data_IF_084125335727
#
_entry.id   IF_084125335727
#
_cell.length_a   1.000
_cell.length_b   1.000
_cell.length_c   1.000
_cell.angle_alpha   90.00
_cell.angle_beta   90.00
_cell.angle_gamma   90.00
#
_symmetry.space_group_name_H-M   'P 1'
#
loop_
_entity.id
_entity.type
_entity.pdbx_description
1 polymer ?
#
# COMPACT_ATOMS: atom_id res chain seq x y z
N UNK A 1 12.87 29.30 -3.46
CA UNK A 1 12.10 30.09 -3.69
C UNK A 1 10.80 29.04 -4.55
N UNK A 2 10.42 28.24 -4.07
CA UNK A 2 9.40 27.05 -4.64
C UNK A 2 7.81 27.87 -4.55
N UNK A 3 7.39 27.70 -5.77
CA UNK A 3 6.04 27.73 -6.52
C UNK A 3 4.82 27.25 -5.38
N UNK A 4 4.00 28.17 -4.78
CA UNK A 4 3.24 27.52 -3.55
C UNK A 4 2.07 27.16 -4.80
N UNK A 5 1.80 25.71 -4.73
CA UNK A 5 0.51 25.59 -5.53
C UNK A 5 -0.81 26.06 -4.79
N UNK A 6 -1.62 27.02 -5.28
CA UNK A 6 -2.60 28.02 -4.94
C UNK A 6 -4.13 27.13 -4.16
N UNK A 7 -4.77 27.19 -3.80
CA UNK A 7 -6.00 26.56 -2.96
C UNK A 7 -6.92 26.37 -4.21
N UNK A 8 -7.62 25.31 -4.38
CA UNK A 8 -8.31 25.00 -5.19
C UNK A 8 -9.68 25.38 -4.79
N UNK A 9 -10.22 26.61 -5.14
CA UNK A 9 -11.90 26.69 -4.66
C UNK A 9 -12.51 26.53 -5.99
N UNK A 10 -13.61 25.41 -5.56
CA UNK A 10 -14.41 24.95 -6.58
C UNK A 10 -15.78 25.31 -6.19
N UNK A 11 -16.05 26.42 -7.04
CA UNK A 11 -17.55 26.80 -7.26
C UNK A 11 -18.71 25.85 -7.69
N UNK A 12 -19.85 25.55 -7.17
CA UNK A 12 -20.54 24.31 -8.01
C UNK A 12 -21.97 25.27 -8.04
N UNK A 13 -21.97 26.00 -9.33
CA UNK A 13 -22.57 26.44 -10.10
C UNK A 13 -23.67 25.69 -10.63
N UNK A 14 -24.77 25.55 -9.97
CA UNK A 14 -25.79 24.79 -10.64
C UNK A 14 -26.92 25.88 -11.36
N UNK A 15 -27.08 25.42 -12.88
CA UNK A 15 -27.95 26.23 -13.72
C UNK A 15 -29.58 25.69 -12.90
N UNK A 16 -30.38 26.75 -13.16
CA UNK A 16 -31.84 26.48 -13.14
C UNK A 16 -32.45 27.40 -14.29
N UNK A 17 -33.15 26.76 -15.08
CA UNK A 17 -33.99 27.10 -15.83
C UNK A 17 -35.43 27.05 -15.27
N UNK A 18 -36.10 27.94 -15.45
CA UNK A 18 -37.86 28.59 -15.06
C UNK A 18 -38.87 27.31 -14.20
N UNK A 19 -39.17 27.89 -13.26
CA UNK A 19 -40.93 28.64 -13.66
C UNK A 19 -40.96 28.72 -12.30
N UNK A 20 -42.15 30.04 -11.99
CA UNK A 20 -42.59 30.83 -11.12
C UNK A 20 -44.00 30.39 -10.36
N UNK A 21 -43.65 30.40 -9.55
CA UNK A 21 -45.45 30.20 -8.41
C UNK A 21 -44.35 30.72 -6.93
N UNK A 22 -45.28 31.93 -6.30
CA UNK A 22 -44.59 31.78 -5.00
C UNK A 22 -45.88 31.54 -3.98
N UNK A 23 -44.52 30.65 -2.72
CA UNK A 23 -45.51 30.97 -1.58
C UNK A 23 -43.75 30.74 -0.66
N UNK A 24 -44.12 32.00 0.35
CA UNK A 24 -43.14 31.68 1.57
C UNK A 24 -41.87 30.42 2.33
N UNK A 25 -40.95 30.93 1.95
CA UNK A 25 -39.66 29.67 2.56
C UNK A 25 -38.55 30.52 3.66
N UNK A 26 -38.14 29.89 4.60
CA UNK A 26 -36.95 30.73 5.20
C UNK A 26 -35.93 30.30 4.15
N UNK A 27 -34.61 31.68 4.70
CA UNK A 27 -33.58 32.14 3.99
C UNK A 27 -32.36 30.70 4.20
N UNK A 28 -32.51 30.19 3.25
CA UNK A 28 -31.45 28.73 3.04
C UNK A 28 -30.24 29.83 2.90
N UNK A 29 -28.74 29.69 4.08
CA UNK A 29 -27.82 30.53 4.25
C UNK A 29 -26.86 29.22 3.37
N UNK A 30 -26.20 29.70 2.32
CA UNK A 30 -25.11 29.40 0.87
C UNK A 30 -24.01 28.99 2.04
N UNK A 31 -24.02 27.44 2.39
CA UNK A 31 -22.81 27.39 3.22
C UNK A 31 -21.42 27.06 2.53
N UNK A 32 -20.42 28.12 2.28
CA UNK A 32 -19.52 27.92 1.14
C UNK A 32 -18.90 27.08 2.21
N UNK A 33 -18.55 25.85 1.85
CA UNK A 33 -17.37 24.66 1.83
C UNK A 33 -16.08 24.99 1.80
N UNK A 34 -15.65 25.65 2.33
CA UNK A 34 -14.02 25.70 2.55
C UNK A 34 -12.89 24.42 2.57
N UNK A 35 -12.72 24.14 1.26
CA UNK A 35 -11.55 23.15 1.50
C UNK A 35 -10.95 23.76 2.12
N UNK A 36 -10.32 24.02 3.57
CA UNK A 36 -9.51 24.33 4.39
C UNK A 36 -8.52 22.97 4.42
N UNK A 37 -7.73 22.51 4.03
CA UNK A 37 -6.84 21.50 4.39
C UNK A 37 -6.25 21.49 5.20
N UNK A 38 -6.21 21.06 6.17
CA UNK A 38 -5.69 21.06 7.84
C UNK A 38 -4.27 21.36 7.28
N UNK A 39 -4.02 22.64 7.94
CA UNK A 39 -2.46 23.06 8.07
C UNK A 39 -1.95 22.78 9.52
N UNK A 40 -2.72 22.56 10.33
CA UNK A 40 -2.30 22.00 11.92
C UNK A 40 -1.95 20.56 12.56
N UNK A 41 -1.60 20.68 13.16
CA UNK A 41 -1.13 19.09 13.87
C UNK A 41 -2.21 18.50 14.40
N UNK A 42 -3.45 19.04 14.59
CA UNK A 42 -4.38 18.16 15.18
C UNK A 42 -5.48 17.31 14.40
N UNK A 43 -6.36 16.75 14.23
CA UNK A 43 -7.17 15.94 13.26
C UNK A 43 -8.52 16.82 13.65
N UNK A 44 -9.15 17.21 12.74
CA UNK A 44 -10.55 18.16 12.30
C UNK A 44 -11.55 16.68 12.11
N UNK A 45 -12.41 16.40 13.45
CA UNK A 45 -13.64 16.06 13.42
C UNK A 45 -14.75 16.78 12.88
N UNK A 46 -15.75 15.76 12.02
CA UNK A 46 -17.00 16.82 11.97
C UNK A 46 -17.97 16.31 12.99
N UNK A 47 -18.62 17.07 13.34
CA UNK A 47 -19.79 16.32 14.83
C UNK A 47 -20.59 15.89 15.19
N UNK A 48 -20.50 15.03 13.69
CA UNK A 48 -21.70 14.22 13.51
C UNK A 48 -20.67 12.79 13.60
N UNK A 49 -19.46 13.10 14.18
CA UNK A 49 -18.84 11.61 15.00
C UNK A 49 -19.26 11.87 16.40
N UNK A 50 -20.13 13.24 16.95
CA UNK A 50 -19.85 12.88 18.52
C UNK A 50 -20.63 11.56 18.74
N UNK A 51 -19.87 11.49 20.03
CA UNK A 51 -20.58 10.21 20.66
C UNK A 51 -19.43 8.77 20.13
N UNK A 52 -19.21 8.59 18.78
CA UNK A 52 -18.27 7.75 18.51
C UNK A 52 -17.22 7.31 18.78
N UNK A 53 -17.09 5.80 19.89
CA UNK A 53 -16.08 5.72 20.48
C UNK A 53 -14.55 5.70 20.05
N UNK A 54 -14.31 5.83 18.68
CA UNK A 54 -13.01 5.89 18.13
C UNK A 54 -12.50 7.08 18.66
N UNK A 55 -13.31 8.37 19.17
CA UNK A 55 -12.61 9.36 19.49
C UNK A 55 -12.34 9.49 20.70
N UNK A 56 -12.01 7.99 22.00
CA UNK A 56 -11.83 8.56 22.88
C UNK A 56 -10.00 7.73 22.75
N UNK A 57 -10.04 6.83 22.12
CA UNK A 57 -9.13 5.95 21.32
C UNK A 57 -8.11 6.81 20.43
N UNK A 58 -8.16 7.89 20.11
CA UNK A 58 -7.51 8.81 19.69
C UNK A 58 -6.67 9.70 20.64
N UNK A 59 -5.45 9.55 20.70
CA UNK A 59 -4.46 9.93 22.13
C UNK A 59 -3.62 10.52 22.02
N UNK A 60 -3.16 9.71 20.50
CA UNK A 60 -1.42 10.48 20.22
C UNK A 60 -1.48 11.48 19.58
N UNK A 61 -2.70 11.93 19.32
CA UNK A 61 -2.56 13.10 18.24
C UNK A 61 -4.15 14.22 19.01
N UNK A 62 -3.81 14.89 19.21
CA UNK A 62 -4.92 16.04 19.56
C UNK A 62 -6.43 16.28 18.77
N UNK A 63 -7.49 16.89 18.45
CA UNK A 63 -8.21 16.34 17.80
C UNK A 63 -9.67 17.46 18.18
N UNK A 64 -10.07 18.48 17.16
CA UNK A 64 -10.76 19.34 17.17
C UNK A 64 -12.24 19.30 16.68
N UNK A 65 -13.30 19.87 16.99
CA UNK A 65 -14.93 19.78 16.31
C UNK A 65 -14.81 20.90 15.15
N UNK A 66 -14.92 20.53 13.65
CA UNK A 66 -14.96 21.46 12.82
C UNK A 66 -16.59 21.15 11.73
N UNK A 67 -17.16 22.65 11.97
CA UNK A 67 -18.89 21.79 10.90
C UNK A 67 -18.63 22.39 9.87
N UNK A 68 -17.22 22.90 9.15
CA UNK A 68 -17.50 23.14 7.72
C UNK A 68 -16.61 22.38 6.62
N UNK A 69 -16.20 21.22 7.79
CA UNK A 69 -15.57 19.64 6.65
C UNK A 69 -16.79 18.63 6.76
N UNK A 70 -16.61 18.28 5.11
CA UNK A 70 -17.77 16.98 5.17
C UNK A 70 -17.47 15.69 5.11
N UNK A 71 -15.81 15.11 5.11
CA UNK A 71 -15.32 14.05 5.12
C UNK A 71 -16.06 13.98 7.05
N UNK A 72 -15.63 12.85 7.33
CA UNK A 72 -15.95 12.57 9.09
C UNK A 72 -14.47 13.02 10.00
N UNK A 73 -13.76 12.62 9.27
CA UNK A 73 -12.01 12.79 10.01
C UNK A 73 -11.41 13.76 8.87
N UNK A 74 -10.68 14.69 8.97
CA UNK A 74 -9.36 15.65 8.01
C UNK A 74 -8.80 15.32 8.68
N UNK A 75 -7.15 14.26 8.13
CA UNK A 75 -6.14 13.84 8.97
C UNK A 75 -4.96 14.98 8.23
N UNK A 76 -5.09 15.71 7.54
CA UNK A 76 -4.24 16.41 6.47
C UNK A 76 -4.69 17.41 6.11
N UNK A 77 -3.43 17.89 5.23
CA UNK A 77 -3.73 18.73 3.68
C UNK A 77 -4.62 18.39 2.75
N UNK A 78 -4.40 16.84 2.04
CA UNK A 78 -5.12 16.48 1.29
C UNK A 78 -5.40 15.07 1.60
N UNK A 79 -5.54 14.45 2.46
CA UNK A 79 -6.03 13.23 3.45
C UNK A 79 -7.33 13.87 4.03
N UNK A 80 -8.20 12.44 4.35
CA UNK A 80 -9.88 12.28 4.42
C UNK A 80 -10.21 10.94 4.82
N UNK A 81 -10.73 10.56 6.01
CA UNK A 81 -11.48 9.19 6.07
C UNK A 81 -13.04 9.56 6.70
N UNK A 82 -13.42 8.51 5.64
CA UNK A 82 -14.81 8.85 6.31
C UNK A 82 -15.07 7.16 6.80
N UNK A 83 -15.60 7.19 7.64
CA UNK A 83 -15.92 6.21 8.57
C UNK A 83 -17.80 5.36 8.44
N UNK A 84 -17.46 4.23 8.55
CA UNK A 84 -18.45 3.57 8.58
C UNK A 84 -18.47 2.07 9.49
N UNK A 85 -19.57 1.52 10.17
CA UNK A 85 -19.66 0.41 10.36
C UNK A 85 -20.37 -0.54 9.57
N UNK A 86 -19.59 -1.57 9.64
CA UNK A 86 -20.57 -2.79 8.80
C UNK A 86 -22.16 -3.51 9.14
N UNK A 87 -22.24 -2.85 10.71
CA UNK A 87 -23.31 -3.25 10.97
C UNK A 87 -24.31 -1.90 10.36
N UNK A 88 -23.97 -0.70 10.60
CA UNK A 88 -24.63 0.42 10.03
C UNK A 88 -25.16 0.67 8.34
N UNK A 89 -24.15 -0.33 7.69
CA UNK A 89 -23.89 -0.61 6.72
C UNK A 89 -24.94 -1.40 5.96
N UNK A 90 -25.12 -2.48 6.57
CA UNK A 90 -26.54 -3.43 6.38
C UNK A 90 -27.41 -3.09 6.57
N UNK A 91 -27.83 -1.82 7.56
CA UNK A 91 -29.24 -1.52 7.80
C UNK A 91 -29.21 0.21 7.09
N UNK A 92 -28.62 0.57 6.31
CA UNK A 92 -28.14 1.52 5.68
C UNK A 92 -27.50 1.78 4.64
N UNK A 93 -27.57 1.16 3.48
CA UNK A 93 -26.53 0.99 2.27
C UNK A 93 -26.55 2.18 1.25
N UNK A 94 -27.63 2.80 0.94
CA UNK A 94 -27.18 4.33 0.62
C UNK A 94 -26.27 4.86 1.03
N UNK A 95 -26.48 5.34 2.20
CA UNK A 95 -25.80 6.08 3.47
C UNK A 95 -24.54 6.59 2.63
N UNK A 96 -23.45 5.43 2.24
CA UNK A 96 -22.13 5.67 1.96
C UNK A 96 -22.00 6.34 0.42
N UNK A 97 -22.72 6.08 -0.63
CA UNK A 97 -23.11 6.66 -1.64
C UNK A 97 -23.45 7.90 -1.75
N UNK A 98 -24.75 8.11 -0.67
CA UNK A 98 -24.89 9.98 -0.73
C UNK A 98 -23.66 10.75 -0.20
N UNK A 99 -22.96 9.96 0.76
CA UNK A 99 -21.75 10.79 1.59
C UNK A 99 -20.54 10.83 0.62
N UNK A 100 -20.32 9.97 -0.84
CA UNK A 100 -19.13 9.86 -1.51
C UNK A 100 -19.12 11.40 -2.43
N UNK A 101 -20.95 11.21 -3.13
CA UNK A 101 -21.35 12.31 -4.05
C UNK A 101 -20.93 13.84 -3.52
N UNK A 102 -21.09 13.96 -1.85
CA UNK A 102 -20.95 15.08 -0.85
C UNK A 102 -19.59 15.45 -1.10
N UNK A 103 -18.92 14.08 -0.91
CA UNK A 103 -17.33 14.17 -0.29
C UNK A 103 -16.69 15.01 -1.74
N UNK A 104 -17.32 14.75 -2.92
CA UNK A 104 -16.40 14.42 -4.34
C UNK A 104 -15.23 14.49 -4.67
N UNK A 105 -14.58 14.87 -5.33
CA UNK A 105 -12.76 14.87 -5.33
C UNK A 105 -11.97 16.05 -4.46
N UNK A 106 -12.67 16.43 -3.28
CA UNK A 106 -12.25 17.45 -2.67
C UNK A 106 -10.75 16.80 -2.14
N UNK A 107 -10.47 15.77 -1.57
CA UNK A 107 -8.98 15.29 -1.41
C UNK A 107 -8.29 14.35 -2.21
N UNK A 108 -7.11 13.96 -2.22
CA UNK A 108 -6.30 13.70 -3.44
C UNK A 108 -6.51 11.77 -2.46
N UNK A 109 -6.38 11.72 -0.94
CA UNK A 109 -6.20 10.58 -0.72
C UNK A 109 -7.24 10.71 0.01
N UNK A 110 -8.69 9.57 0.36
CA UNK A 110 -9.60 8.98 0.43
C UNK A 110 -9.89 8.09 0.91
N UNK A 111 -10.08 7.83 2.64
CA UNK A 111 -9.95 6.66 2.63
C UNK A 111 -11.20 6.07 3.41
N UNK A 112 -11.65 5.01 3.09
CA UNK A 112 -12.73 4.90 3.98
C UNK A 112 -12.27 3.76 4.71
N UNK A 113 -12.99 4.16 6.16
CA UNK A 113 -12.61 3.10 7.25
C UNK A 113 -13.46 2.49 7.54
N UNK A 114 -13.52 0.94 7.77
CA UNK A 114 -14.58 0.21 8.18
C UNK A 114 -14.71 -0.41 8.95
N UNK A 115 -15.37 -0.35 10.19
CA UNK A 115 -15.25 -1.23 11.51
C UNK A 115 -15.91 -2.24 11.36
N UNK A 116 -15.35 -3.81 11.48
CA UNK A 116 -15.79 -5.04 11.47
C UNK A 116 -16.48 -5.24 12.45
N UNK A 117 -17.69 -5.32 12.83
CA UNK A 117 -18.64 -5.43 13.44
C UNK A 117 -19.82 -6.23 14.13
N UNK A 118 -19.53 -6.99 12.76
CA UNK A 118 -20.46 -8.54 12.52
C UNK A 118 -19.96 -9.62 12.04
N UNK A 119 -20.53 -10.65 12.62
CA UNK A 119 -20.28 -12.07 12.36
C UNK A 119 -19.44 -12.50 10.88
N UNK A 120 -20.85 -11.85 9.80
CA UNK A 120 -20.56 -12.33 8.75
C UNK A 120 -20.18 -11.50 8.07
N UNK A 121 -19.10 -10.63 7.67
CA UNK A 121 -18.98 -9.28 6.89
C UNK A 121 -18.78 -9.45 5.63
N UNK A 122 -18.40 -10.93 4.70
CA UNK A 122 -18.02 -11.21 3.49
C UNK A 122 -19.09 -10.36 2.38
N UNK A 123 -20.78 -10.71 2.62
CA UNK A 123 -21.41 -9.88 1.67
C UNK A 123 -20.94 -8.14 1.28
N UNK A 124 -21.20 -7.80 2.44
CA UNK A 124 -20.72 -6.28 3.29
C UNK A 124 -19.63 -5.60 2.46
N UNK A 125 -18.52 -6.22 2.90
CA UNK A 125 -17.25 -5.82 2.14
C UNK A 125 -17.14 -6.28 0.56
N UNK A 126 -17.87 -7.31 -0.05
CA UNK A 126 -17.59 -7.28 -1.44
C UNK A 126 -18.33 -6.34 -2.05
N UNK A 127 -19.27 -5.67 -1.76
CA UNK A 127 -20.14 -4.66 -1.72
C UNK A 127 -18.93 -2.90 -1.79
N UNK A 128 -18.60 -3.27 -0.82
CA UNK A 128 -18.00 -1.88 0.10
C UNK A 128 -16.87 -1.95 -1.16
N UNK A 129 -15.87 -3.01 -1.41
CA UNK A 129 -14.58 -3.16 -1.82
C UNK A 129 -14.84 -2.95 -3.71
N UNK A 130 -16.12 -2.74 -3.80
CA UNK A 130 -16.82 -2.61 -5.42
C UNK A 130 -16.74 -1.13 -5.41
N UNK A 131 -17.37 -0.68 -4.15
CA UNK A 131 -17.64 0.79 -4.19
C UNK A 131 -16.22 1.42 -4.36
N UNK A 132 -15.44 1.21 -3.52
CA UNK A 132 -14.30 1.79 -3.59
C UNK A 132 -13.22 1.80 -4.38
N UNK A 133 -13.36 0.84 -5.78
CA UNK A 133 -12.66 0.36 -6.24
C UNK A 133 -12.96 1.59 -7.65
N UNK A 134 -14.72 1.57 -7.92
CA UNK A 134 -15.12 2.90 -8.45
C UNK A 134 -14.97 3.84 -8.53
N UNK A 135 -14.67 4.54 -7.15
CA UNK A 135 -15.00 5.94 -6.43
C UNK A 135 -13.11 6.14 -6.13
N UNK A 136 -12.33 5.48 -6.77
CA UNK A 136 -10.48 5.83 -6.49
C UNK A 136 -10.51 5.93 -4.48
N UNK A 137 -10.93 4.50 -3.80
CA UNK A 137 -11.01 5.12 -2.50
C UNK A 137 -10.46 4.01 -2.01
N UNK A 138 -9.30 4.11 -1.10
CA UNK A 138 -8.57 3.32 -0.14
C UNK A 138 -9.27 2.69 1.32
N UNK A 139 -9.91 1.18 1.15
CA UNK A 139 -10.38 0.95 1.69
C UNK A 139 -9.88 0.51 2.82
N UNK A 140 -9.73 0.81 4.39
CA UNK A 140 -9.12 0.22 5.58
C UNK A 140 -10.03 -0.26 6.42
N UNK A 141 -9.31 -1.33 6.69
CA UNK A 141 -10.44 -1.86 7.60
C UNK A 141 -9.75 -2.21 9.55
N UNK A 142 -11.06 -2.25 10.16
CA UNK A 142 -10.51 -1.95 11.21
C UNK A 142 -11.59 -2.94 12.23
N UNK A 143 -10.94 -4.02 12.83
CA UNK A 143 -11.36 -5.11 14.13
C UNK A 143 -11.91 -4.63 15.58
N UNK A 144 -11.58 -3.47 15.53
CA UNK A 144 -11.91 -2.82 16.91
C UNK A 144 -11.94 -1.41 16.96
N UNK A 145 -12.49 -0.23 17.73
CA UNK A 145 -12.43 0.65 17.77
C UNK A 145 -11.44 1.41 17.98
N UNK A 146 -10.55 0.49 18.84
CA UNK A 146 -9.14 0.98 18.92
C UNK A 146 -8.48 0.83 17.87
N UNK A 147 -8.26 -0.05 16.90
CA UNK A 147 -7.71 -0.12 15.99
C UNK A 147 -8.20 0.86 14.97
N UNK A 148 -9.16 1.79 14.89
CA UNK A 148 -9.85 2.69 13.96
C UNK A 148 -9.27 3.95 14.68
N UNK A 149 -9.37 4.14 15.85
CA UNK A 149 -8.72 5.13 16.73
C UNK A 149 -6.69 5.31 15.97
N UNK A 150 -6.16 4.32 16.06
CA UNK A 150 -4.81 4.03 15.91
C UNK A 150 -4.61 4.20 14.37
N UNK A 151 -5.59 3.70 13.81
CA UNK A 151 -5.53 4.12 11.93
C UNK A 151 -5.40 5.71 11.66
N UNK A 152 -6.44 6.21 12.33
CA UNK A 152 -6.70 7.51 12.53
C UNK A 152 -5.43 8.58 12.40
N UNK A 153 -4.90 7.99 13.95
CA UNK A 153 -3.54 8.81 14.15
C UNK A 153 -2.17 7.96 13.79
N UNK A 154 -1.88 7.03 12.96
CA UNK A 154 -1.09 6.31 12.18
C UNK A 154 -1.49 7.81 10.54
N UNK A 155 -2.12 8.03 10.00
CA UNK A 155 -2.35 8.65 9.07
C UNK A 155 -1.86 10.52 9.41
N UNK A 156 -2.14 10.72 10.43
CA UNK A 156 -1.58 12.19 10.84
C UNK A 156 -0.31 12.19 10.38
N UNK A 157 0.31 11.18 11.69
CA UNK A 157 1.94 10.90 12.23
C UNK A 157 2.61 10.42 10.88
N UNK A 158 2.52 10.38 9.82
CA UNK A 158 2.86 9.94 8.64
C UNK A 158 2.60 10.72 7.63
N UNK A 159 1.86 12.06 7.75
CA UNK A 159 1.62 13.19 6.94
C UNK A 159 2.60 13.92 5.94
N UNK A 160 3.99 14.00 7.19
CA UNK A 160 5.19 14.59 6.82
C UNK A 160 6.82 13.53 6.94
N UNK A 161 6.19 12.13 7.12
CA UNK A 161 7.00 11.29 6.84
C UNK A 161 7.71 10.89 5.78
N UNK A 162 9.27 10.72 5.98
CA UNK A 162 9.93 10.55 4.52
C UNK A 162 9.74 8.71 4.25
N UNK A 163 9.90 8.55 2.90
CA UNK A 163 9.64 6.91 2.52
C UNK A 163 10.74 6.35 2.79
N UNK A 164 11.83 6.77 3.62
CA UNK A 164 12.97 5.72 3.76
C UNK A 164 12.31 4.71 4.71
N UNK A 165 11.22 4.20 4.99
CA UNK A 165 10.88 3.33 5.98
C UNK A 165 10.53 1.97 4.34
N UNK A 166 9.93 2.39 3.34
CA UNK A 166 9.76 1.88 2.23
C UNK A 166 10.77 1.63 0.93
N UNK A 167 11.56 2.31 1.30
CA UNK A 167 12.84 2.18 0.48
C UNK A 167 13.95 0.84 0.77
N UNK A 168 13.89 0.19 -0.79
CA UNK A 168 14.98 -0.75 -0.77
C UNK A 168 16.39 -0.35 0.15
N UNK A 169 16.61 -0.65 1.38
CA UNK A 169 18.06 -0.94 2.02
C UNK A 169 19.11 -1.30 1.23
N UNK A 170 19.49 -0.58 0.49
CA UNK A 170 20.85 -0.94 -0.47
C UNK A 170 21.88 -1.05 0.25
N UNK A 171 22.38 -2.73 0.67
CA UNK A 171 23.47 -2.89 1.74
C UNK A 171 24.88 -1.94 0.64
N UNK A 172 25.20 -1.69 1.71
CA UNK A 172 26.66 -0.51 0.49
C UNK A 172 27.96 -1.22 0.67
N UNK A 173 27.56 -2.45 1.37
CA UNK A 173 28.76 -3.59 1.53
C UNK A 173 29.11 -4.18 0.19
N UNK A 174 30.26 -4.33 -0.24
CA UNK A 174 30.61 -5.40 -1.72
C UNK A 174 30.85 -6.62 -1.54
N UNK A 175 31.03 -6.96 -0.40
CA UNK A 175 30.55 -8.39 0.24
C UNK A 175 29.60 -9.12 1.07
N UNK A 176 28.75 -8.31 1.22
CA UNK A 176 26.81 -8.81 1.89
C UNK A 176 26.44 -8.70 0.02
N UNK A 177 26.77 -7.53 -0.80
CA UNK A 177 26.14 -7.48 -2.03
C UNK A 177 26.71 -9.20 -2.69
N UNK A 178 27.82 -9.50 -2.71
CA UNK A 178 28.14 -10.83 -3.19
C UNK A 178 27.61 -12.24 -2.49
N UNK A 179 27.48 -11.81 -1.33
CA UNK A 179 26.46 -13.16 -0.34
C UNK A 179 25.53 -12.91 -0.91
N UNK A 180 24.83 -11.80 -1.30
CA UNK A 180 23.26 -11.91 -1.79
C UNK A 180 23.03 -12.50 -2.82
N UNK A 181 24.37 -12.21 -3.84
CA UNK A 181 24.11 -13.05 -5.47
C UNK A 181 24.45 -14.10 -5.56
N UNK A 182 25.38 -14.47 -4.08
CA UNK A 182 25.71 -16.42 -4.28
C UNK A 182 24.30 -17.24 -3.44
N UNK A 183 23.60 -16.47 -2.64
CA UNK A 183 22.46 -17.11 -2.00
C UNK A 183 21.05 -17.42 -3.06
N UNK A 184 21.17 -15.87 -4.17
CA UNK A 184 20.33 -16.36 -5.20
C UNK A 184 19.73 -17.75 -5.72
N UNK A 185 21.33 -18.40 -5.71
CA UNK A 185 20.79 -19.94 -6.18
C UNK A 185 20.80 -20.90 -5.08
N UNK A 186 19.61 -20.93 -5.67
CA UNK A 186 18.49 -21.98 -4.75
C UNK A 186 19.49 -23.32 -3.72
N UNK A 187 20.33 -23.58 -4.63
CA UNK A 187 21.40 -24.91 -3.42
C UNK A 187 22.02 -24.12 -2.41
N UNK A 188 22.40 -22.75 -2.11
CA UNK A 188 23.43 -22.13 -1.44
C UNK A 188 22.71 -21.19 -0.74
N UNK A 189 23.64 -21.13 0.61
CA UNK A 189 23.14 -20.95 1.95
C UNK A 189 23.99 -19.13 2.18
N UNK A 190 23.70 -18.75 3.13
CA UNK A 190 25.05 -17.33 3.04
C UNK A 190 25.85 -17.98 3.99
N UNK A 191 26.20 -19.29 4.58
CA UNK A 191 26.83 -19.67 5.03
C UNK A 191 27.98 -20.30 4.22
N UNK A 192 27.06 -20.87 3.05
CA UNK A 192 28.04 -21.67 2.16
C UNK A 192 28.68 -20.57 1.20
N UNK A 193 27.95 -19.20 1.10
CA UNK A 193 28.48 -18.18 0.17
C UNK A 193 29.44 -17.93 0.71
N UNK A 194 29.18 -17.19 2.15
CA UNK A 194 30.48 -16.83 3.16
C UNK A 194 31.89 -17.75 2.49
N UNK A 195 31.65 -19.14 3.07
CA UNK A 195 32.90 -19.85 2.97
C UNK A 195 33.55 -19.84 1.85
N UNK A 196 32.70 -19.97 0.49
CA UNK A 196 32.93 -19.51 -0.89
C UNK A 196 33.72 -18.45 -1.14
N UNK A 197 33.50 -17.18 -0.39
CA UNK A 197 34.41 -16.17 -0.58
C UNK A 197 35.18 -16.16 -0.08
N UNK A 198 35.54 -16.78 1.40
CA UNK A 198 36.37 -16.46 2.36
C UNK A 198 37.79 -17.35 1.87
N UNK A 199 37.11 -18.60 1.16
CA UNK A 199 38.30 -19.73 0.62
C UNK A 199 39.27 -19.46 -1.25
N UNK A 200 38.17 -18.72 -1.72
CA UNK A 200 38.26 -18.90 -3.18
C UNK A 200 39.03 -17.04 -3.43
N UNK A 201 38.50 -16.26 -2.05
CA UNK A 201 38.60 -14.66 -2.51
C UNK A 201 37.69 -13.97 -3.12
N UNK A 202 37.63 -14.15 -4.82
CA UNK A 202 36.75 -13.48 -5.80
C UNK A 202 36.20 -14.58 -6.65
N UNK A 203 34.88 -13.78 -7.16
CA UNK A 203 33.78 -14.64 -7.80
C UNK A 203 34.34 -15.06 -8.71
N UNK A 204 35.50 -14.45 -9.51
CA UNK A 204 35.83 -15.12 -10.59
C UNK A 204 36.44 -16.43 -10.48
N UNK A 205 37.28 -16.76 -9.61
CA UNK A 205 38.03 -18.09 -9.04
C UNK A 205 36.93 -18.92 -8.65
N UNK A 206 35.64 -18.63 -8.26
CA UNK A 206 34.68 -19.57 -7.94
C UNK A 206 33.98 -19.78 -9.38
N UNK A 207 33.95 -18.70 -9.97
CA UNK A 207 32.98 -19.01 -11.62
C UNK A 207 34.27 -20.47 -12.27
N UNK A 208 35.53 -20.25 -12.30
CA UNK A 208 36.62 -20.71 -13.38
C UNK A 208 36.93 -22.14 -12.28
N UNK A 209 36.71 -22.42 -10.61
CA UNK A 209 36.47 -23.28 -10.12
C UNK A 209 36.23 -24.62 -10.68
N UNK A 210 36.49 -26.14 -10.80
CA UNK A 210 36.05 -26.98 -11.07
C UNK A 210 34.67 -27.42 -9.88
N UNK A 211 34.13 -28.44 -9.99
CA UNK A 211 33.06 -28.99 -9.04
C UNK A 211 33.42 -29.90 -7.61
N UNK A 212 34.91 -30.42 -7.89
CA UNK A 212 35.86 -31.03 -6.97
C UNK A 212 36.37 -30.04 -6.04
N UNK A 213 36.72 -29.21 -6.54
CA UNK A 213 37.67 -27.79 -5.74
C UNK A 213 36.66 -27.33 -5.09
N UNK A 214 35.40 -27.25 -5.91
CA UNK A 214 34.27 -26.17 -4.86
C UNK A 214 33.58 -27.08 -3.70
N UNK A 215 34.21 -28.32 -3.73
CA UNK A 215 33.17 -29.34 -2.91
C UNK A 215 34.17 -30.01 -1.58
N UNK A 216 35.38 -29.04 -1.63
CA UNK A 216 36.81 -29.18 -0.84
C UNK A 216 36.53 -28.17 0.59
N UNK A 217 35.37 -27.49 0.33
CA UNK A 217 34.57 -26.04 0.89
C UNK A 217 34.25 -26.41 2.24
N UNK A 218 34.72 -26.18 3.41
CA UNK A 218 33.91 -26.69 4.42
C UNK A 218 32.93 -26.75 4.87
N UNK A 219 31.92 -27.77 4.47
CA UNK A 219 29.83 -27.72 4.52
C UNK A 219 29.43 -27.31 3.10
N UNK A 220 30.53 -27.46 1.80
CA UNK A 220 30.07 -27.17 0.73
C UNK A 220 29.74 -28.76 0.42
N UNK A 221 28.79 -29.59 0.53
CA UNK A 221 28.43 -30.79 -0.22
C UNK A 221 28.72 -30.96 -1.85
N UNK A 222 29.06 -32.22 -1.58
CA UNK A 222 28.95 -32.79 -3.36
C UNK A 222 27.66 -32.31 -4.34
N UNK A 223 26.71 -32.31 -3.81
CA UNK A 223 25.42 -32.04 -4.91
C UNK A 223 25.23 -30.53 -4.74
N UNK A 224 25.65 -29.77 -4.17
CA UNK A 224 25.65 -28.27 -3.98
C UNK A 224 26.83 -27.74 -5.20
N UNK A 225 28.11 -28.22 -4.61
CA UNK A 225 29.31 -28.41 -5.42
C UNK A 225 29.10 -28.32 -7.21
N UNK A 226 28.13 -29.28 -7.37
CA UNK A 226 28.08 -30.41 -8.89
C UNK A 226 26.70 -29.07 -9.15
N UNK A 227 25.71 -28.77 -8.43
CA UNK A 227 24.97 -27.83 -8.98
C UNK A 227 25.26 -25.89 -9.61
N UNK A 228 26.05 -26.05 -8.48
CA UNK A 228 26.63 -24.37 -8.71
C UNK A 228 27.66 -24.35 -9.96
N UNK A 229 28.41 -25.27 -10.17
CA UNK A 229 29.43 -25.82 -11.07
C UNK A 229 28.27 -25.23 -12.46
N UNK A 230 27.27 -26.28 -12.10
CA UNK A 230 26.21 -26.21 -13.41
C UNK A 230 25.57 -25.15 -13.57
N UNK A 231 25.13 -24.73 -12.84
CA UNK A 231 24.44 -23.22 -13.11
C UNK A 231 25.13 -22.04 -13.36
N UNK A 232 26.66 -21.65 -13.24
CA UNK A 232 27.35 -21.05 -13.72
C UNK A 232 28.02 -21.20 -15.19
N UNK A 233 28.32 -22.76 -15.09
CA UNK A 233 28.48 -22.73 -16.41
C UNK A 233 27.21 -23.51 -18.05
N UNK A 234 26.29 -23.50 -17.90
CA UNK A 234 24.89 -23.33 -18.36
C UNK A 234 25.03 -22.36 -19.55
N UNK A 235 24.77 -22.93 -20.65
CA UNK A 235 24.65 -21.28 -21.39
C UNK A 235 23.21 -20.87 -21.22
N UNK A 236 23.03 -19.67 -21.15
CA UNK A 236 21.65 -19.21 -21.22
C UNK A 236 21.21 -19.39 -22.07
N UNK A 237 21.18 -19.70 -23.32
CA UNK A 237 20.43 -20.48 -24.48
C UNK A 237 19.96 -21.76 -24.78
N UNK A 238 19.47 -22.72 -24.82
CA UNK A 238 19.12 -23.74 -25.19
C UNK A 238 20.19 -23.93 -26.61
N UNK A 239 20.97 -24.53 -26.54
CA UNK A 239 21.82 -24.94 -27.69
C UNK A 239 20.68 -25.51 -28.62
N UNK A 240 20.60 -25.26 -29.86
CA UNK A 240 20.08 -25.60 -31.44
C UNK A 240 20.33 -27.10 -30.71
N UNK A 241 19.38 -28.15 -30.78
CA UNK A 241 19.10 -29.54 -31.16
C UNK A 241 20.05 -29.81 -32.40
N UNK A 242 21.28 -30.23 -32.58
CA UNK A 242 21.81 -30.64 -33.70
C UNK A 242 20.87 -31.43 -34.26
N UNK A 243 20.40 -31.50 -35.49
CA UNK A 243 19.65 -32.59 -35.93
C UNK A 243 20.35 -33.79 -35.88
N UNK A 244 19.94 -34.86 -35.19
CA UNK A 244 20.42 -35.94 -35.42
C UNK A 244 21.56 -35.88 -36.58
N UNK A 245 22.21 -36.50 -37.35
CA UNK A 245 22.37 -37.24 -38.38
C UNK A 245 22.98 -38.58 -38.26
N UNK A 246 22.65 -38.90 -39.79
CA UNK A 246 23.08 -40.43 -39.93
C UNK A 246 22.47 -41.65 -39.14
N UNK A 247 23.37 -42.39 -38.55
CA UNK A 247 22.77 -43.85 -37.59
C UNK A 247 22.13 -43.47 -36.85
N UNK A 248 22.45 -42.65 -35.71
CA UNK A 248 22.05 -42.06 -34.64
C UNK A 248 20.70 -41.39 -34.54
N UNK A 249 19.56 -41.37 -35.85
CA UNK A 249 18.40 -41.21 -36.04
C UNK A 249 17.60 -42.93 -35.25
N UNK A 250 18.82 -43.73 -35.65
CA UNK A 250 17.74 -45.63 -35.21
C UNK A 250 17.92 -45.86 -34.01
N UNK A 251 18.80 -45.44 -33.08
CA UNK A 251 19.22 -45.98 -31.92
C UNK A 251 18.50 -45.40 -30.80
N UNK A 252 17.08 -45.35 -30.33
CA UNK A 252 16.31 -44.93 -29.64
C UNK A 252 15.27 -46.45 -29.06
N UNK A 253 15.67 -47.36 -27.86
CA UNK A 253 15.19 -47.97 -27.25
C UNK A 253 15.42 -47.59 -26.11
#
# INVERSE_FOLDING_TARGET
>A
MADEPSPKVLVLEGNSELSNSGTSTPKEGNVKVIVSGNKGTTILVNPCQRGNPILKNITSVAWEFDDNIVPDYVMGRTTCALFLSLRYHTLKPDYINERLKNLGKLYDLRVLLVQVDMKDPYHALKHLTRICLLTDLTLMLAWSPEEAGKIIETYKVFEHKPPDLIMEKTESDSHNKLISALTSIRSINKTDAATLLTNFGTLEKIIKSSHLSLANCPGLGTRKAKNLHKILNTPFLKSEKMPKLGIAKYFEK
#
